data_IF_980671313877
#
_entry.id   IF_980671313877
#
_cell.length_a   1.000
_cell.length_b   1.000
_cell.length_c   1.000
_cell.angle_alpha   90.00
_cell.angle_beta   90.00
_cell.angle_gamma   90.00
#
_symmetry.space_group_name_H-M   'P 1'
#
loop_
_entity.id
_entity.type
_entity.pdbx_description
1 polymer ?
#
# COMPACT_ATOMS: atom_id res chain seq x y z
N UNK A 1 -8.87 -18.23 -28.23
CA UNK A 1 -10.29 -17.58 -28.58
C UNK A 1 -10.28 -16.54 -27.86
N UNK A 2 -10.41 -15.43 -29.23
CA UNK A 2 -10.64 -13.78 -28.63
C UNK A 2 -12.09 -13.30 -29.13
N UNK A 3 -12.57 -13.75 -28.08
CA UNK A 3 -14.10 -13.10 -27.56
C UNK A 3 -13.95 -11.56 -27.36
N UNK A 4 -14.13 -10.93 -28.60
CA UNK A 4 -14.29 -9.32 -28.63
C UNK A 4 -15.44 -8.85 -27.57
N UNK A 5 -15.05 -8.41 -26.68
CA UNK A 5 -16.21 -8.08 -25.31
C UNK A 5 -15.47 -8.46 -23.90
N UNK A 6 -14.38 -9.16 -24.12
CA UNK A 6 -14.38 -9.47 -22.00
C UNK A 6 -13.27 -8.69 -21.77
N UNK A 7 -13.17 -7.83 -21.10
CA UNK A 7 -12.32 -7.09 -20.45
C UNK A 7 -10.87 -7.94 -19.89
N UNK A 8 -11.55 -9.39 -19.45
CA UNK A 8 -10.86 -10.46 -18.92
C UNK A 8 -9.95 -11.07 -20.06
N UNK A 9 -9.01 -10.84 -20.89
CA UNK A 9 -8.38 -11.54 -21.72
C UNK A 9 -6.99 -12.25 -20.87
N UNK A 10 -6.58 -13.42 -21.19
CA UNK A 10 -5.82 -14.04 -20.33
C UNK A 10 -4.32 -12.97 -20.11
N UNK A 11 -3.99 -12.38 -21.38
CA UNK A 11 -2.83 -11.75 -20.84
C UNK A 11 -3.25 -10.64 -19.52
N UNK A 12 -4.18 -9.73 -19.20
CA UNK A 12 -4.94 -9.21 -18.60
C UNK A 12 -4.91 -9.78 -17.68
N UNK A 13 -5.21 -11.03 -17.03
CA UNK A 13 -5.00 -11.97 -16.14
C UNK A 13 -3.52 -11.73 -16.01
N UNK A 14 -2.60 -11.77 -16.75
CA UNK A 14 -1.49 -12.30 -16.36
C UNK A 14 -0.70 -10.89 -15.76
N UNK A 15 -1.05 -9.51 -16.19
CA UNK A 15 -0.76 -8.16 -16.16
C UNK A 15 -1.61 -8.13 -14.32
N UNK A 16 -3.13 -8.25 -14.22
CA UNK A 16 -3.26 -8.18 -12.87
C UNK A 16 -2.56 -8.99 -12.04
N UNK A 17 -2.36 -10.59 -12.50
CA UNK A 17 -1.63 -11.31 -11.11
C UNK A 17 0.00 -10.64 -10.42
N UNK A 18 0.66 -10.05 -11.43
CA UNK A 18 1.72 -9.06 -11.17
C UNK A 18 1.33 -8.11 -10.26
N UNK A 19 0.84 -7.14 -10.80
CA UNK A 19 0.25 -5.56 -10.43
C UNK A 19 -0.51 -5.75 -9.22
N UNK A 20 -1.37 -6.61 -8.79
CA UNK A 20 -2.08 -6.22 -7.62
C UNK A 20 -0.69 -6.77 -6.48
N UNK A 21 -0.08 -7.96 -6.67
CA UNK A 21 0.37 -8.39 -5.69
C UNK A 21 1.43 -6.96 -5.19
N UNK A 22 2.21 -6.72 -6.41
CA UNK A 22 3.06 -5.29 -6.50
C UNK A 22 2.49 -4.23 -5.77
N UNK A 23 1.66 -3.68 -5.97
CA UNK A 23 0.66 -2.33 -5.33
C UNK A 23 0.08 -2.57 -4.16
N UNK A 24 -0.47 -4.15 -3.65
CA UNK A 24 -0.70 -3.88 -2.17
C UNK A 24 0.19 -4.19 -1.79
N UNK A 25 1.44 -5.04 -1.63
CA UNK A 25 2.61 -4.88 -1.08
C UNK A 25 3.80 -3.48 -0.35
N UNK A 26 3.43 -2.93 -1.85
CA UNK A 26 4.16 -1.30 -1.23
C UNK A 26 3.17 -0.49 -0.32
N UNK A 27 2.38 -0.36 -0.69
CA UNK A 27 1.14 0.22 0.79
C UNK A 27 0.89 -0.15 1.63
N UNK A 28 0.57 -2.06 1.86
CA UNK A 28 0.58 -2.64 3.13
C UNK A 28 1.83 -2.63 4.02
N UNK A 29 3.31 -2.65 3.37
CA UNK A 29 4.28 -2.98 3.98
C UNK A 29 4.68 -1.32 5.17
N UNK A 30 4.32 -0.27 4.02
CA UNK A 30 4.35 1.11 4.64
C UNK A 30 3.55 1.62 5.72
N UNK A 31 2.34 0.92 5.79
CA UNK A 31 1.43 1.11 6.61
C UNK A 31 1.57 -0.12 7.69
N UNK A 32 1.93 -0.97 8.04
CA UNK A 32 2.58 -2.01 8.83
C UNK A 32 3.76 -1.15 9.71
N UNK A 33 4.60 -1.01 8.93
CA UNK A 33 5.52 -0.23 9.59
C UNK A 33 5.17 0.87 10.39
N UNK A 34 4.13 1.91 9.56
CA UNK A 34 4.11 3.01 10.54
C UNK A 34 2.86 2.36 11.57
N UNK A 35 2.04 1.88 11.33
CA UNK A 35 1.46 0.95 12.47
C UNK A 35 1.93 0.77 13.67
N UNK A 36 3.03 -0.03 13.33
CA UNK A 36 3.97 -0.77 14.53
C UNK A 36 4.87 0.81 15.18
N UNK A 37 5.40 1.37 14.70
CA UNK A 37 6.04 2.25 15.26
C UNK A 37 5.20 3.32 15.99
N UNK A 38 3.92 3.26 15.62
CA UNK A 38 2.77 4.30 16.16
C UNK A 38 2.55 3.26 18.01
N UNK A 39 2.72 2.18 17.76
CA UNK A 39 1.87 0.89 19.17
C UNK A 39 3.12 0.86 19.86
N UNK A 40 4.41 1.33 19.40
CA UNK A 40 5.61 0.91 20.58
C UNK A 40 4.85 2.10 21.70
N UNK A 41 4.48 3.36 21.29
CA UNK A 41 4.62 4.55 22.15
C UNK A 41 3.06 4.26 22.87
N UNK A 42 2.37 3.27 22.66
CA UNK A 42 1.19 3.05 23.33
C UNK A 42 0.76 1.42 23.86
N UNK A 43 1.06 0.90 25.12
CA UNK A 43 1.23 0.13 26.04
C UNK A 43 -0.48 -0.31 25.65
N UNK A 44 -1.65 0.52 25.44
CA UNK A 44 -2.48 -0.27 25.70
C UNK A 44 -3.03 -1.11 24.22
N UNK A 45 -2.10 -1.20 23.23
CA UNK A 45 -2.55 -2.51 22.60
C UNK A 45 -2.41 -3.60 23.08
N UNK A 46 -1.26 -3.30 23.78
CA UNK A 46 -0.80 -4.78 24.23
C UNK A 46 -2.02 -5.55 25.15
N UNK A 47 -2.24 -4.64 26.13
CA UNK A 47 -3.23 -4.99 27.21
C UNK A 47 -4.57 -5.38 26.71
N UNK A 48 -4.86 -4.39 25.43
CA UNK A 48 -6.29 -5.47 25.01
C UNK A 48 -5.56 -6.80 24.31
N UNK A 49 -4.92 -6.92 23.50
CA UNK A 49 -4.55 -8.27 23.27
C UNK A 49 -4.14 -9.34 24.24
N UNK A 50 -3.95 -9.08 25.42
CA UNK A 50 -3.85 -9.88 26.34
C UNK A 50 -4.81 -10.52 27.40
N UNK A 51 -6.08 -9.02 27.40
CA UNK A 51 -6.82 -9.57 27.65
C UNK A 51 -8.07 -10.53 26.98
N UNK A 52 -8.20 -10.17 25.57
CA UNK A 52 -8.44 -11.22 24.39
C UNK A 52 -8.15 -12.47 24.69
N UNK A 53 -6.11 -12.78 24.98
CA UNK A 53 -6.04 -13.83 24.97
C UNK A 53 -6.32 -14.46 26.08
N UNK A 54 -7.08 -13.61 27.57
CA UNK A 54 -7.21 -14.29 29.07
C UNK A 54 -8.97 -14.68 28.69
N UNK A 55 -9.41 -14.34 28.15
CA UNK A 55 -11.01 -14.37 28.05
C UNK A 55 -11.12 -15.87 26.96
N UNK A 56 -10.26 -16.11 26.21
CA UNK A 56 -10.24 -17.15 25.41
C UNK A 56 -10.11 -18.84 26.38
N UNK A 57 -11.32 -19.51 25.94
CA UNK A 57 -11.59 -20.77 26.44
C UNK A 57 -10.04 -21.44 25.85
N UNK A 58 -9.91 -21.52 24.72
CA UNK A 58 -8.50 -22.41 23.99
C UNK A 58 -7.74 -21.41 23.43
N UNK A 59 -6.54 -21.96 24.35
CA UNK A 59 -4.83 -20.70 23.89
C UNK A 59 -5.14 -20.69 22.60
N UNK A 60 -4.87 -22.18 22.20
CA UNK A 60 -4.04 -22.75 21.03
C UNK A 60 -4.86 -22.14 19.47
N UNK A 61 -6.28 -21.47 19.63
CA UNK A 61 -6.69 -21.39 18.86
C UNK A 61 -6.61 -19.79 17.64
N UNK A 62 -6.60 -19.95 16.10
CA UNK A 62 -6.30 -18.62 15.87
C UNK A 62 -7.57 -17.67 15.73
N UNK A 63 -7.39 -16.07 15.73
CA UNK A 63 -8.29 -15.54 15.87
C UNK A 63 -8.95 -15.33 14.79
N UNK A 64 -10.22 -15.19 15.68
CA UNK A 64 -11.79 -15.16 14.90
C UNK A 64 -11.82 -13.95 14.47
N UNK A 65 -12.61 -14.03 13.79
CA UNK A 65 -13.67 -12.74 13.00
C UNK A 65 -14.39 -11.91 14.29
N UNK A 66 -15.32 -12.30 14.82
CA UNK A 66 -15.45 -12.05 16.11
C UNK A 66 -14.53 -11.13 16.65
N UNK A 67 -13.21 -11.61 16.91
CA UNK A 67 -12.35 -11.28 18.18
C UNK A 67 -11.91 -10.00 16.86
N UNK A 68 -11.69 -10.15 16.20
CA UNK A 68 -11.02 -9.05 15.21
C UNK A 68 -12.06 -7.60 15.34
N UNK A 69 -12.92 -7.69 15.07
CA UNK A 69 -13.46 -6.98 15.30
C UNK A 69 -14.34 -6.15 16.43
N UNK A 70 -14.07 -6.73 17.93
CA UNK A 70 -13.75 -6.22 19.31
C UNK A 70 -12.54 -5.81 19.49
N UNK A 71 -11.14 -5.54 18.73
CA UNK A 71 -10.09 -4.87 18.67
C UNK A 71 -10.15 -3.32 18.63
N UNK A 72 -10.86 -2.77 19.38
CA UNK A 72 -10.91 -1.20 19.15
C UNK A 72 -10.21 -0.38 19.05
N UNK A 73 -8.68 -0.68 20.00
CA UNK A 73 -7.51 -0.53 20.00
C UNK A 73 -6.63 -0.48 18.67
N UNK A 74 -6.95 -1.86 18.53
CA UNK A 74 -6.35 -2.32 16.68
C UNK A 74 -6.64 -1.71 15.63
N UNK A 75 -7.74 -1.32 15.18
CA UNK A 75 -8.65 -0.28 14.78
C UNK A 75 -7.79 1.29 14.48
N UNK A 76 -6.70 1.12 15.40
CA UNK A 76 -5.44 2.47 15.15
C UNK A 76 -4.95 2.94 14.16
N UNK A 77 -5.35 1.39 13.25
CA UNK A 77 -4.69 1.54 11.39
C UNK A 77 -5.44 2.60 10.74
N UNK A 78 -6.72 3.21 11.05
CA UNK A 78 -7.25 4.33 10.75
C UNK A 78 -6.40 5.35 10.93
N UNK A 79 -5.88 5.70 12.00
CA UNK A 79 -5.45 6.80 12.41
C UNK A 79 -3.79 6.65 11.82
N UNK A 80 -3.18 5.57 11.74
CA UNK A 80 -2.09 5.37 11.43
C UNK A 80 -1.45 5.97 9.72
N UNK A 81 -3.04 5.90 9.26
CA UNK A 81 -3.33 6.13 7.62
C UNK A 81 -3.17 7.66 7.19
N UNK A 82 -4.33 7.92 8.61
CA UNK A 82 -4.27 9.38 8.55
C UNK A 82 -2.95 10.38 8.61
N UNK A 83 -2.44 9.73 9.62
CA UNK A 83 -0.54 10.66 9.74
C UNK A 83 0.42 10.18 9.15
N UNK A 84 0.07 8.72 8.32
CA UNK A 84 1.05 8.35 7.65
C UNK A 84 1.48 8.97 6.10
N UNK A 85 0.23 9.37 5.35
CA UNK A 85 -0.12 9.77 4.05
C UNK A 85 0.41 9.07 3.12
N UNK A 86 0.45 7.67 2.91
CA UNK A 86 0.80 6.75 2.47
C UNK A 86 0.96 7.06 0.73
N UNK A 87 -0.11 7.77 0.55
CA UNK A 87 -0.48 8.30 -1.18
C UNK A 87 -0.60 9.78 -0.62
N UNK A 88 0.61 10.78 -0.94
CA UNK A 88 0.50 12.40 -0.99
C UNK A 88 -0.26 12.79 -1.91
N UNK A 89 -0.78 12.62 -3.15
CA UNK A 89 -1.56 12.99 -4.20
C UNK A 89 -2.13 12.09 -5.08
N UNK A 90 -3.16 12.03 -5.26
CA UNK A 90 -4.28 11.22 -6.17
C UNK A 90 -3.78 12.94 -7.82
N UNK A 91 -3.18 12.13 -8.52
CA UNK A 91 -3.44 12.96 -9.97
C UNK A 91 -4.55 12.70 -10.84
N UNK A 92 -5.22 13.95 -11.43
CA UNK A 92 -6.27 13.41 -12.58
C UNK A 92 -5.83 14.37 -13.63
N UNK A 93 -5.81 13.54 -14.76
CA UNK A 93 -5.52 14.30 -16.17
C UNK A 93 -7.47 15.38 -16.28
N UNK A 94 -7.30 16.22 -16.77
CA UNK A 94 -8.48 17.25 -17.15
C UNK A 94 -8.62 17.30 -18.63
N UNK A 95 -9.66 16.12 -19.30
CA UNK A 95 -10.23 15.52 -20.07
C UNK A 95 -11.03 16.64 -21.13
N UNK A 96 -11.51 17.81 -20.59
CA UNK A 96 -12.42 18.92 -20.65
C UNK A 96 -12.37 19.89 -19.78
N UNK A 97 -12.33 20.84 -20.66
CA UNK A 97 -12.48 21.88 -19.36
C UNK A 97 -13.59 22.59 -18.62
N UNK A 98 -12.86 22.15 -17.40
CA UNK A 98 -13.76 22.27 -15.88
C UNK A 98 -13.22 24.02 -15.50
N UNK A 99 -14.60 24.19 -14.99
CA UNK A 99 -14.37 25.07 -13.68
C UNK A 99 -14.00 24.98 -12.23
N UNK A 100 -12.76 25.26 -11.67
CA UNK A 100 -12.79 25.12 -9.84
C UNK A 100 -13.11 25.94 -9.50
N UNK A 101 -13.74 26.80 -8.43
CA UNK A 101 -13.55 27.57 -7.90
C UNK A 101 -13.45 29.06 -8.46
N UNK A 102 -14.35 29.16 -9.38
CA UNK A 102 -13.59 30.37 -10.24
C UNK A 102 -12.39 30.85 -11.44
N UNK A 103 -11.72 29.41 -11.65
CA UNK A 103 -10.51 28.99 -12.02
C UNK A 103 -11.29 27.70 -13.13
N UNK A 104 -10.55 28.51 -14.04
CA UNK A 104 -10.13 27.29 -15.29
C UNK A 104 -9.58 26.44 -15.57
N UNK A 105 -9.17 25.24 -15.82
CA UNK A 105 -8.57 24.14 -16.01
C UNK A 105 -8.79 23.70 -17.31
N UNK A 106 -8.15 24.39 -18.32
CA UNK A 106 -8.31 23.49 -19.73
C UNK A 106 -7.46 21.98 -19.73
N UNK A 107 -7.89 21.38 -20.62
CA UNK A 107 -7.18 20.34 -21.18
C UNK A 107 -6.15 20.49 -21.68
N UNK A 108 -5.64 21.77 -22.32
CA UNK A 108 -4.38 21.96 -23.28
C UNK A 108 -3.12 21.07 -22.43
N UNK A 109 -2.38 20.58 -23.09
CA UNK A 109 -1.07 20.46 -22.47
C UNK A 109 -0.32 21.06 -21.36
N UNK A 110 -0.23 21.26 -20.53
CA UNK A 110 0.49 21.66 -19.29
C UNK A 110 2.09 21.04 -19.41
N UNK A 111 3.10 22.10 -19.22
CA UNK A 111 4.39 21.91 -19.33
C UNK A 111 4.55 21.41 -17.50
N UNK A 112 4.07 21.82 -16.87
CA UNK A 112 4.57 21.33 -15.64
C UNK A 112 4.16 20.34 -15.12
N UNK A 113 2.81 19.20 -15.92
CA UNK A 113 2.78 17.62 -15.32
C UNK A 113 3.84 17.02 -15.62
N UNK A 114 4.73 17.66 -17.00
CA UNK A 114 5.72 17.11 -17.09
C UNK A 114 6.60 16.77 -16.76
N UNK A 115 7.01 17.66 -15.65
CA UNK A 115 7.89 17.86 -14.40
C UNK A 115 7.32 17.07 -13.31
N UNK A 116 6.37 16.70 -13.18
CA UNK A 116 5.94 15.90 -12.35
C UNK A 116 6.00 14.82 -12.25
N UNK A 117 5.40 14.15 -13.47
CA UNK A 117 5.31 12.55 -14.69
C UNK A 117 7.07 12.04 -13.77
N UNK A 118 7.94 13.23 -14.19
CA UNK A 118 9.47 12.58 -14.68
C UNK A 118 10.20 12.84 -13.02
N UNK A 119 9.27 13.63 -11.57
CA UNK A 119 9.75 13.32 -10.61
C UNK A 119 9.32 11.87 -9.93
N UNK A 120 7.86 11.61 -10.25
CA UNK A 120 7.25 10.16 -10.24
C UNK A 120 8.08 9.43 -10.43
N UNK A 121 8.41 9.86 -11.64
CA UNK A 121 9.08 8.03 -12.45
C UNK A 121 10.48 7.75 -11.80
N UNK A 122 10.97 9.00 -11.72
CA UNK A 122 12.73 8.80 -10.80
C UNK A 122 12.43 8.08 -9.21
N UNK A 123 11.44 9.09 -8.37
CA UNK A 123 10.95 8.28 -7.21
C UNK A 123 10.99 6.57 -7.23
N UNK A 124 10.21 6.30 -7.94
CA UNK A 124 9.97 5.24 -7.95
C UNK A 124 10.84 3.75 -9.14
N UNK A 125 12.15 4.53 -9.62
CA UNK A 125 12.93 4.05 -10.19
C UNK A 125 14.32 4.15 -9.18
N UNK A 126 14.23 4.93 -8.34
CA UNK A 126 14.96 4.93 -7.25
C UNK A 126 14.21 3.55 -6.25
N UNK A 127 13.31 3.77 -5.71
CA UNK A 127 12.58 2.54 -5.25
C UNK A 127 12.99 1.05 -6.07
N UNK A 128 12.73 1.31 -7.13
CA UNK A 128 13.11 -0.46 -7.82
C UNK A 128 14.97 -0.79 -7.81
N UNK A 129 15.67 0.96 -7.47
CA UNK A 129 17.01 0.49 -7.48
C UNK A 129 17.14 -0.22 -6.32
N UNK A 130 16.86 0.24 -5.20
CA UNK A 130 16.40 -0.03 -3.86
C UNK A 130 16.29 -1.68 -3.84
N UNK A 131 15.18 -1.63 -4.11
CA UNK A 131 14.53 -3.34 -4.17
C UNK A 131 15.64 -4.24 -4.80
N UNK A 132 16.33 -3.91 -6.13
CA UNK A 132 17.49 -4.38 -6.80
C UNK A 132 18.52 -5.06 -6.04
N UNK A 133 19.07 -3.56 -5.38
CA UNK A 133 19.83 -3.65 -4.46
C UNK A 133 20.00 -4.45 -2.98
N UNK A 134 18.64 -4.78 -2.50
CA UNK A 134 18.11 -5.91 -1.31
C UNK A 134 18.03 -7.12 -1.67
N UNK A 135 17.67 -7.56 -3.20
CA UNK A 135 17.65 -8.55 -3.80
C UNK A 135 18.99 -9.25 -3.89
N UNK A 136 19.79 -8.32 -4.88
CA UNK A 136 21.29 -8.54 -5.44
C UNK A 136 21.86 -9.28 -3.81
N UNK A 137 21.81 -8.66 -2.59
CA UNK A 137 22.39 -8.70 -1.14
C UNK A 137 21.90 -9.98 -1.34
N UNK A 138 20.61 -10.35 -0.98
CA UNK A 138 20.06 -11.67 -0.42
C UNK A 138 20.38 -12.97 -1.40
N UNK A 139 21.23 -12.33 -3.21
CA UNK A 139 21.95 -13.88 -3.83
C UNK A 139 23.02 -14.26 -3.26
N UNK A 140 23.55 -12.79 -2.80
CA UNK A 140 24.90 -12.63 -2.58
C UNK A 140 25.86 -13.56 -1.30
N UNK A 141 24.51 -13.56 -0.30
CA UNK A 141 24.43 -13.89 0.74
C UNK A 141 24.55 -15.66 0.93
N UNK A 142 23.36 -16.07 0.25
CA UNK A 142 23.15 -17.29 -0.59
C UNK A 142 24.29 -18.03 -0.65
N UNK A 143 25.15 -17.60 -1.63
CA UNK A 143 25.84 -17.84 -2.24
C UNK A 143 27.42 -17.86 -1.19
N UNK A 144 27.53 -17.71 -0.38
CA UNK A 144 28.26 -17.76 0.84
C UNK A 144 27.88 -18.92 2.09
N UNK A 145 26.69 -19.46 1.35
CA UNK A 145 26.50 -20.75 2.32
C UNK A 145 26.29 -22.06 1.69
N UNK A 146 26.58 -21.93 0.79
CA UNK A 146 26.82 -22.80 -0.47
C UNK A 146 28.35 -23.43 -0.65
#
# INVERSE_FOLDING_TARGET
>A
MNKAGTILSEQTALDLLFALPFSAFESASSAVVLALQYLKIASSAVQEHETILRERETKDSGITWKEYKSMTFTHMVNETIRLGNIVPAIFRKVVKDIEIKGRFKSNKPNSSMFNVYMLILYELWVVQIIISLQVGSFWLVHQQFI
#
